data_IF_632277237085
#
_entry.id   IF_632277237085
#
_cell.length_a   1.000
_cell.length_b   1.000
_cell.length_c   1.000
_cell.angle_alpha   90.00
_cell.angle_beta   90.00
_cell.angle_gamma   90.00
#
_symmetry.space_group_name_H-M   'P 1'
#
loop_
_entity.id
_entity.type
_entity.pdbx_description
1 polymer ?
#
# COMPACT_ATOMS: atom_id res chain seq x y z
N UNK A 1 18.80 -4.58 -2.47
CA UNK A 1 18.78 -3.18 -3.18
C UNK A 1 18.13 -2.03 -2.89
N UNK A 2 16.98 -2.09 -2.83
CA UNK A 2 15.86 -1.07 -2.51
C UNK A 2 15.95 -1.06 -0.42
N UNK A 3 15.80 -2.59 0.11
CA UNK A 3 15.58 -2.82 1.46
C UNK A 3 16.96 -2.07 2.28
N UNK A 4 18.11 -2.02 1.42
CA UNK A 4 18.85 -1.35 1.70
C UNK A 4 18.95 0.52 1.79
N UNK A 5 17.57 0.98 1.33
CA UNK A 5 17.24 1.89 1.55
C UNK A 5 16.41 2.59 2.81
N UNK A 6 15.65 1.65 2.99
CA UNK A 6 14.14 1.68 3.87
C UNK A 6 15.02 1.25 5.61
N UNK A 7 16.76 0.11 5.58
CA UNK A 7 16.92 0.27 6.66
C UNK A 7 17.80 1.42 7.62
N UNK A 8 18.59 2.36 6.64
CA UNK A 8 19.24 3.81 7.15
C UNK A 8 18.00 4.25 7.82
N UNK A 9 16.52 4.63 6.77
CA UNK A 9 15.58 5.52 7.04
C UNK A 9 14.57 5.14 8.96
N UNK A 10 14.80 4.05 8.93
CA UNK A 10 14.65 3.32 9.66
C UNK A 10 15.48 3.91 11.27
N UNK A 11 16.53 3.36 10.84
CA UNK A 11 17.39 3.54 11.81
C UNK A 11 17.31 5.25 11.74
N UNK A 12 17.26 6.30 10.90
CA UNK A 12 17.30 7.74 11.26
C UNK A 12 15.86 7.89 12.27
N UNK A 13 14.88 7.38 11.68
CA UNK A 13 13.31 7.52 12.15
C UNK A 13 13.70 7.02 13.90
N UNK A 14 14.02 5.85 14.16
CA UNK A 14 14.20 5.29 15.88
C UNK A 14 15.30 5.97 16.41
N UNK A 15 16.14 6.49 16.02
CA UNK A 15 17.13 7.72 16.76
C UNK A 15 16.35 8.41 16.94
N UNK A 16 16.35 8.90 16.04
CA UNK A 16 15.32 10.57 16.45
C UNK A 16 14.34 10.37 17.35
N UNK A 17 13.09 9.34 17.46
CA UNK A 17 12.72 9.10 18.35
C UNK A 17 13.36 8.45 19.75
N UNK A 18 14.52 7.71 19.71
CA UNK A 18 14.40 7.30 21.31
C UNK A 18 15.72 9.26 21.75
N UNK A 19 16.15 9.82 20.59
CA UNK A 19 16.27 11.14 21.11
C UNK A 19 16.00 12.24 21.89
N UNK A 20 14.05 11.94 21.01
CA UNK A 20 13.02 12.58 21.77
C UNK A 20 13.02 12.88 23.37
N UNK A 21 13.00 11.38 23.53
CA UNK A 21 12.54 10.26 24.42
C UNK A 21 13.44 10.71 25.93
N UNK A 22 14.66 10.80 25.95
CA UNK A 22 15.65 11.03 26.37
C UNK A 22 15.66 12.38 26.99
N UNK A 23 15.86 13.52 25.62
CA UNK A 23 16.21 14.55 25.72
C UNK A 23 15.15 15.71 25.61
N UNK A 24 13.59 15.45 26.32
CA UNK A 24 12.51 15.78 26.07
C UNK A 24 12.93 17.34 26.54
N UNK A 25 13.24 17.49 27.95
CA UNK A 25 13.17 18.62 28.76
C UNK A 25 14.34 18.87 28.95
N UNK A 26 15.58 18.68 27.74
CA UNK A 26 16.57 19.49 27.69
C UNK A 26 16.58 20.07 26.03
N UNK A 27 15.88 19.78 25.25
CA UNK A 27 15.85 20.15 24.20
C UNK A 27 15.22 22.06 24.31
N UNK A 28 15.55 22.58 23.94
CA UNK A 28 14.82 23.68 23.82
C UNK A 28 13.76 23.72 22.04
N UNK A 29 13.11 24.60 22.06
CA UNK A 29 11.89 24.75 21.10
C UNK A 29 12.56 24.36 19.73
N UNK A 30 13.34 25.25 19.36
CA UNK A 30 14.17 25.11 18.15
C UNK A 30 14.67 23.73 17.86
N UNK A 31 15.40 23.11 18.54
CA UNK A 31 16.25 21.75 18.73
C UNK A 31 14.70 20.92 18.35
N UNK A 32 13.75 20.83 19.10
CA UNK A 32 12.43 20.18 19.49
C UNK A 32 11.72 20.12 17.72
N UNK A 33 11.82 21.77 17.48
CA UNK A 33 11.16 21.72 15.84
C UNK A 33 12.25 20.80 14.62
N UNK A 34 13.54 20.88 14.95
CA UNK A 34 14.63 20.43 14.04
C UNK A 34 14.23 19.09 14.17
N UNK A 35 14.00 18.06 15.31
CA UNK A 35 13.87 17.17 15.21
C UNK A 35 12.60 16.36 14.50
N UNK A 36 11.14 17.10 15.05
CA UNK A 36 10.32 16.84 14.27
C UNK A 36 10.44 16.72 12.80
N UNK A 37 10.83 18.14 11.51
CA UNK A 37 11.48 18.02 10.76
C UNK A 37 11.89 16.99 10.23
N UNK A 38 13.02 16.16 10.69
CA UNK A 38 13.90 14.77 10.54
C UNK A 38 13.52 13.96 10.14
N UNK A 39 12.06 13.55 11.30
CA UNK A 39 11.23 12.78 11.59
C UNK A 39 10.28 12.58 10.53
N UNK A 40 9.50 13.80 10.52
CA UNK A 40 8.60 13.92 9.00
C UNK A 40 9.30 13.41 7.79
N UNK A 41 10.41 14.24 7.65
CA UNK A 41 11.17 13.79 6.73
C UNK A 41 11.43 11.97 6.26
N UNK A 42 11.82 11.72 7.09
CA UNK A 42 12.46 10.19 6.97
C UNK A 42 10.96 9.53 6.94
N UNK A 43 9.54 9.78 7.56
CA UNK A 43 8.29 8.81 6.94
C UNK A 43 7.83 9.56 5.65
N UNK A 44 8.22 10.53 4.94
CA UNK A 44 7.42 10.99 4.07
C UNK A 44 9.02 10.44 2.77
N UNK A 45 10.25 10.06 2.94
CA UNK A 45 11.01 9.57 2.65
C UNK A 45 10.74 7.64 2.67
N UNK A 46 10.32 7.40 3.67
CA UNK A 46 9.57 5.75 3.21
C UNK A 46 8.35 5.77 2.47
N UNK A 47 7.68 6.81 2.67
CA UNK A 47 6.23 6.68 2.07
C UNK A 47 6.79 7.00 0.09
N UNK A 48 7.08 7.08 0.08
CA UNK A 48 7.63 7.72 -1.45
C UNK A 48 8.88 6.63 -2.20
N UNK A 49 9.39 5.49 -1.14
CA UNK A 49 10.13 4.01 -1.47
C UNK A 49 9.10 2.98 -1.30
N UNK A 50 7.88 3.24 -0.82
CA UNK A 50 6.97 2.50 -0.88
C UNK A 50 5.86 2.67 -2.26
N UNK A 51 5.55 3.73 -2.36
CA UNK A 51 4.76 3.97 -3.63
C UNK A 51 5.83 3.84 -5.06
N UNK A 52 6.80 3.93 -5.21
CA UNK A 52 7.82 3.34 -6.12
C UNK A 52 7.92 2.13 -5.94
N UNK A 53 7.93 1.42 -4.92
CA UNK A 53 7.64 -0.45 -5.40
C UNK A 53 6.65 -0.66 -5.92
N UNK A 54 5.36 0.12 -5.76
CA UNK A 54 3.95 -0.25 -5.67
C UNK A 54 3.97 -0.18 -7.03
N UNK A 55 4.46 0.78 -7.73
CA UNK A 55 4.58 1.10 -9.01
C UNK A 55 5.42 0.40 -10.35
N UNK A 56 6.82 -0.29 -9.13
CA UNK A 56 7.58 -0.85 -10.44
C UNK A 56 6.76 -2.03 -10.17
N UNK A 57 6.10 -2.68 -9.31
CA UNK A 57 5.88 -3.90 -8.97
C UNK A 57 4.56 -4.13 -9.87
N UNK A 58 3.74 -3.31 -10.09
CA UNK A 58 2.94 -3.47 -11.48
C UNK A 58 3.18 -3.44 -12.94
N UNK A 59 4.60 -3.23 -12.91
CA UNK A 59 5.02 -3.41 -14.23
C UNK A 59 6.23 -4.85 -14.58
N UNK A 60 6.22 -5.66 -13.65
CA UNK A 60 7.80 -6.11 -13.35
C UNK A 60 7.28 -7.85 -13.37
N UNK A 61 6.00 -8.33 -12.13
CA UNK A 61 6.01 -9.74 -12.22
C UNK A 61 4.08 -9.76 -12.26
N UNK A 62 3.53 -10.16 -13.21
CA UNK A 62 2.33 -10.49 -12.92
C UNK A 62 2.40 -11.93 -11.75
N UNK A 63 2.18 -12.13 -10.83
CA UNK A 63 1.79 -12.89 -9.73
C UNK A 63 1.31 -14.21 -10.02
N UNK A 64 2.12 -15.22 -9.42
CA UNK A 64 2.04 -16.78 -9.80
C UNK A 64 0.54 -16.85 -10.26
N UNK A 65 0.54 -17.15 -11.87
CA UNK A 65 -1.12 -17.33 -12.57
C UNK A 65 -1.55 -18.46 -11.44
N UNK A 66 -2.59 -18.49 -10.69
CA UNK A 66 -3.83 -19.33 -10.15
C UNK A 66 -4.71 -19.82 -10.96
N UNK A 67 -4.69 -21.46 -10.69
CA UNK A 67 -6.66 -21.80 -11.42
C UNK A 67 -7.71 -20.83 -10.56
N UNK A 68 -8.39 -19.77 -11.16
CA UNK A 68 -9.03 -18.95 -10.17
C UNK A 68 -10.40 -19.32 -11.09
N UNK A 69 -11.54 -19.74 -10.30
CA UNK A 69 -13.12 -19.74 -10.63
C UNK A 69 -13.70 -18.35 -10.41
N UNK A 70 -13.63 -18.10 -12.03
CA UNK A 70 -14.11 -16.40 -12.44
C UNK A 70 -15.48 -16.47 -11.82
N UNK A 71 -16.28 -16.92 -11.57
CA UNK A 71 -17.33 -16.84 -10.75
C UNK A 71 -17.06 -15.99 -9.11
N UNK A 72 -15.68 -16.35 -8.54
CA UNK A 72 -15.33 -15.59 -7.19
C UNK A 72 -15.30 -14.14 -7.87
N UNK A 73 -14.78 -13.80 -8.69
CA UNK A 73 -14.46 -12.37 -9.40
C UNK A 73 -15.87 -12.07 -9.44
N UNK A 74 -16.30 -12.15 -10.36
CA UNK A 74 -17.91 -11.78 -10.46
C UNK A 74 -18.76 -11.15 -9.19
N UNK A 75 -18.35 -12.32 -8.36
CA UNK A 75 -19.31 -11.97 -7.26
C UNK A 75 -18.68 -10.85 -6.42
N UNK A 76 -17.20 -11.09 -6.33
CA UNK A 76 -16.43 -9.79 -5.56
C UNK A 76 -16.80 -8.54 -6.40
N UNK A 77 -16.78 -8.18 -7.59
CA UNK A 77 -17.60 -6.83 -8.59
C UNK A 77 -18.47 -6.71 -8.36
N UNK A 78 -19.56 -7.72 -8.18
CA UNK A 78 -21.08 -7.09 -7.87
C UNK A 78 -21.09 -6.81 -6.44
N UNK A 79 -20.45 -7.49 -5.45
CA UNK A 79 -20.39 -6.59 -4.55
C UNK A 79 -19.87 -5.19 -4.18
N UNK A 80 -18.62 -4.76 -4.78
CA UNK A 80 -18.07 -3.79 -4.93
C UNK A 80 -18.85 -2.38 -6.04
N UNK A 81 -19.62 -2.96 -6.86
CA UNK A 81 -20.64 -1.98 -7.34
C UNK A 81 -21.71 -2.44 -6.93
N UNK A 82 -22.33 -2.70 -6.05
CA UNK A 82 -24.09 -2.91 -5.58
C UNK A 82 -24.38 -2.18 -5.09
N UNK A 83 -23.76 -0.60 -4.80
CA UNK A 83 -24.48 0.44 -4.94
C UNK A 83 -24.98 1.08 -6.01
N UNK A 84 -24.15 1.29 -7.30
CA UNK A 84 -24.20 1.44 -8.41
C UNK A 84 -25.16 0.95 -9.35
N UNK A 85 -25.17 -0.60 -8.78
CA UNK A 85 -26.25 -1.84 -9.67
C UNK A 85 -27.72 -1.08 -8.93
N UNK A 86 -27.94 -0.71 -7.88
CA UNK A 86 -28.96 -0.42 -7.48
C UNK A 86 -29.61 1.16 -7.93
N UNK A 87 -28.75 2.25 -7.62
CA UNK A 87 -28.93 2.95 -8.64
C UNK A 87 -29.53 3.06 -9.77
N UNK A 88 -28.80 2.50 -10.76
CA UNK A 88 -29.09 2.86 -12.02
C UNK A 88 -30.07 1.52 -12.70
N UNK A 89 -30.26 0.65 -11.38
CA UNK A 89 -31.99 -0.31 -12.02
C UNK A 89 -31.16 -1.21 -12.55
N UNK A 90 -29.56 -1.33 -12.94
CA UNK A 90 -29.22 -2.22 -13.93
C UNK A 90 -29.63 -4.04 -13.87
N UNK A 91 -29.80 -4.88 -14.48
CA UNK A 91 -29.55 -6.08 -14.48
C UNK A 91 -28.64 -6.73 -15.25
N UNK A 92 -27.89 -7.33 -14.28
CA UNK A 92 -26.51 -7.89 -14.36
C UNK A 92 -27.12 -9.31 -14.85
N UNK A 93 -26.62 -9.99 -15.75
CA UNK A 93 -26.69 -11.46 -16.50
C UNK A 93 -25.37 -12.00 -16.96
N UNK A 94 -25.18 -13.31 -16.38
CA UNK A 94 -23.97 -14.04 -16.88
C UNK A 94 -23.94 -15.91 -16.91
N UNK A 95 -23.53 -16.73 -18.35
CA UNK A 95 -23.50 -17.87 -17.80
C UNK A 95 -22.43 -18.28 -17.54
N UNK A 96 -22.38 -19.54 -16.83
CA UNK A 96 -20.99 -20.40 -16.29
C UNK A 96 -19.72 -19.88 -16.62
N UNK A 97 -19.29 -19.13 -15.78
CA UNK A 97 -17.78 -18.89 -16.28
C UNK A 97 -16.84 -19.58 -15.82
N UNK A 98 -15.71 -19.69 -16.79
CA UNK A 98 -14.96 -20.90 -16.74
C UNK A 98 -13.62 -20.29 -15.85
N UNK A 99 -13.01 -21.38 -15.43
CA UNK A 99 -12.04 -21.25 -14.80
C UNK A 99 -10.70 -20.85 -15.20
N UNK A 100 -10.07 -19.52 -14.57
CA UNK A 100 -8.94 -19.54 -15.68
C UNK A 100 -7.46 -19.14 -14.76
N UNK A 101 -6.50 -19.47 -15.46
CA UNK A 101 -4.79 -19.29 -15.05
C UNK A 101 -4.53 -17.39 -15.03
N UNK A 102 -4.87 -16.94 -13.99
CA UNK A 102 -4.68 -16.21 -14.03
C UNK A 102 -4.25 -14.99 -12.78
N UNK A 103 -3.76 -13.81 -12.51
CA UNK A 103 -3.44 -13.18 -10.94
C UNK A 103 -4.47 -13.00 -10.25
N UNK A 104 -4.64 -13.03 -9.47
CA UNK A 104 -5.89 -12.50 -8.49
C UNK A 104 -6.72 -11.36 -7.96
N UNK A 105 -5.14 -10.52 -8.32
CA UNK A 105 -5.42 -8.95 -7.94
C UNK A 105 -5.57 -8.58 -9.51
N UNK A 106 -5.59 -8.87 -10.21
CA UNK A 106 -6.09 -8.21 -11.58
C UNK A 106 -7.45 -8.84 -11.82
N UNK A 107 -8.07 -9.61 -11.22
CA UNK A 107 -9.55 -9.67 -11.81
C UNK A 107 -10.69 -9.09 -11.39
N UNK A 108 -10.15 -7.90 -10.33
CA UNK A 108 -11.73 -7.05 -9.95
C UNK A 108 -11.25 -6.00 -9.17
#
# INVERSE_FOLDING_TARGET
MIHDLQEPLHAIAGYSQLFEQEYQNRLDKAAQEYLAYIVDGAVRMRQLIQDLLAYSRVGTRGQVLSSIDSNVALNQALSNLQVAIAQSNAIITHDHLPTLLADKTQLV
#
